data_IF_812449421915
#
_entry.id   IF_812449421915
#
_cell.length_a   1.000
_cell.length_b   1.000
_cell.length_c   1.000
_cell.angle_alpha   90.00
_cell.angle_beta   90.00
_cell.angle_gamma   90.00
#
_symmetry.space_group_name_H-M   'P 1'
#
loop_
_entity.id
_entity.type
_entity.pdbx_description
1 polymer ?
#
# COMPACT_ATOMS: atom_id res chain seq x y z
N UNK A 1 14.06 -21.52 -13.05
CA UNK A 1 14.08 -21.18 -11.94
C UNK A 1 12.82 -20.77 -11.50
N UNK A 2 12.19 -21.49 -10.93
CA UNK A 2 11.16 -21.04 -10.63
C UNK A 2 10.38 -20.85 -8.81
N UNK A 3 11.34 -20.26 -8.68
CA UNK A 3 11.38 -20.20 -6.77
C UNK A 3 11.51 -18.83 -6.28
N UNK A 4 10.72 -17.54 -6.88
CA UNK A 4 10.78 -16.51 -6.01
C UNK A 4 9.43 -15.89 -6.23
N UNK A 5 8.56 -16.72 -7.17
CA UNK A 5 7.06 -15.95 -6.48
C UNK A 5 6.72 -16.45 -5.56
N UNK A 6 6.44 -16.13 -3.92
CA UNK A 6 5.93 -16.64 -3.02
C UNK A 6 4.28 -16.76 -3.01
N UNK A 7 3.65 -16.02 -3.88
CA UNK A 7 2.22 -15.72 -3.82
C UNK A 7 1.58 -15.98 -5.28
N UNK A 8 0.21 -16.19 -5.52
CA UNK A 8 -0.07 -16.28 -6.67
C UNK A 8 -0.20 -15.02 -7.49
N UNK A 9 -0.33 -15.06 -8.69
CA UNK A 9 0.28 -13.89 -9.49
C UNK A 9 -0.63 -12.74 -9.58
N UNK A 10 -2.49 -13.42 -9.75
CA UNK A 10 -3.49 -12.87 -9.07
C UNK A 10 -3.57 -12.00 -7.66
N UNK A 11 -3.08 -12.52 -6.82
CA UNK A 11 -2.85 -12.01 -5.27
C UNK A 11 -1.53 -10.69 -4.89
N UNK A 12 -0.94 -10.78 -5.81
CA UNK A 12 0.46 -10.33 -5.76
C UNK A 12 -0.28 -8.67 -6.10
N UNK A 13 -0.88 -8.55 -7.23
CA UNK A 13 -1.45 -7.03 -8.25
C UNK A 13 -2.86 -6.50 -7.35
N UNK A 14 -3.73 -7.28 -6.39
CA UNK A 14 -4.41 -6.78 -5.50
C UNK A 14 -3.94 -6.23 -4.60
N UNK A 15 -2.72 -6.74 -3.67
CA UNK A 15 -1.97 -6.11 -2.77
C UNK A 15 -1.81 -5.12 -2.98
N UNK A 16 -0.79 -5.31 -4.67
CA UNK A 16 -0.22 -3.85 -4.61
C UNK A 16 -1.31 -2.16 -5.09
N UNK A 17 -2.18 -2.97 -5.51
CA UNK A 17 -3.94 -1.57 -6.04
C UNK A 17 -3.63 -1.08 -4.32
N UNK A 18 -4.02 -2.43 -3.50
CA UNK A 18 -4.73 -1.89 -2.31
C UNK A 18 -3.47 -0.97 -1.50
N UNK A 19 -2.60 -1.62 -1.28
CA UNK A 19 -1.23 -0.76 -0.82
C UNK A 19 -1.13 0.57 -1.48
N UNK A 20 -1.31 0.78 -2.42
CA UNK A 20 -0.87 2.21 -2.95
C UNK A 20 -1.83 3.42 -2.59
N UNK A 21 -3.81 2.88 -2.58
CA UNK A 21 -4.43 3.50 -2.24
C UNK A 21 -4.26 3.94 -0.95
N UNK A 22 -3.97 2.96 0.02
CA UNK A 22 -3.90 2.95 1.40
C UNK A 22 -2.80 3.94 1.87
N UNK A 23 -1.39 4.08 1.34
CA UNK A 23 -0.17 4.92 1.37
C UNK A 23 -0.95 6.21 1.13
N UNK A 24 -1.84 6.66 0.08
CA UNK A 24 -2.23 7.70 -0.67
C UNK A 24 -3.05 8.03 0.30
N UNK A 25 -4.23 7.58 1.06
CA UNK A 25 -5.30 8.07 1.70
C UNK A 25 -5.05 8.18 2.87
N UNK A 26 -4.16 7.31 3.91
CA UNK A 26 -3.47 7.60 5.23
C UNK A 26 -2.61 8.36 5.41
N UNK A 27 -1.67 9.50 4.02
CA UNK A 27 -0.69 10.44 4.51
C UNK A 27 -1.94 11.50 3.99
N UNK A 28 -3.05 11.69 3.13
CA UNK A 28 -3.72 12.57 3.40
C UNK A 28 -4.62 12.66 4.72
N UNK A 29 -5.08 12.05 4.92
CA UNK A 29 -6.03 12.15 6.70
C UNK A 29 -4.56 12.34 7.43
N UNK A 30 -3.20 11.66 7.38
CA UNK A 30 -2.50 12.29 8.55
C UNK A 30 -2.13 13.46 8.57
N UNK A 31 -1.64 14.09 7.17
CA UNK A 31 -1.97 15.54 7.20
C UNK A 31 -3.15 16.29 7.60
N UNK A 32 -3.93 16.22 7.08
CA UNK A 32 -5.55 16.42 7.94
C UNK A 32 -5.50 16.50 8.98
N UNK A 33 -4.85 15.66 9.71
CA UNK A 33 -5.07 15.17 11.36
C UNK A 33 -4.06 16.21 12.03
N UNK A 34 -2.81 16.39 11.60
CA UNK A 34 -2.18 17.14 11.99
C UNK A 34 -2.00 19.09 11.72
N UNK A 35 -2.74 18.84 10.95
CA UNK A 35 -3.22 20.67 10.75
C UNK A 35 -4.12 20.99 11.44
N UNK A 36 -5.18 19.90 12.37
CA UNK A 36 -6.00 19.95 13.35
C UNK A 36 -7.21 20.55 12.42
N UNK A 37 -7.58 20.01 11.39
CA UNK A 37 -8.75 20.84 10.55
C UNK A 37 -10.06 20.68 11.12
N UNK A 38 -11.02 21.15 11.30
CA UNK A 38 -12.03 21.34 11.95
C UNK A 38 -12.92 20.70 11.42
N UNK A 39 -12.95 20.32 10.31
CA UNK A 39 -14.12 19.42 9.01
C UNK A 39 -13.74 18.32 9.64
N UNK A 40 -12.82 17.52 10.53
CA UNK A 40 -12.22 15.91 10.86
C UNK A 40 -12.57 16.07 12.20
N UNK A 41 -12.05 17.36 13.21
CA UNK A 41 -12.35 17.63 14.47
C UNK A 41 -13.61 18.25 14.99
N UNK A 42 -13.86 18.75 14.13
CA UNK A 42 -15.25 19.64 14.98
C UNK A 42 -16.84 18.79 15.11
N UNK A 43 -16.54 17.58 14.70
CA UNK A 43 -17.99 16.68 15.24
C UNK A 43 -18.26 16.25 16.20
N UNK A 44 -19.48 15.84 16.82
CA UNK A 44 -19.78 16.05 18.50
C UNK A 44 -19.39 14.45 18.49
N UNK A 45 -18.42 13.57 17.80
CA UNK A 45 -17.83 12.53 18.11
C UNK A 45 -16.43 12.50 17.96
N UNK A 46 -15.65 13.77 18.07
CA UNK A 46 -14.18 13.96 17.50
C UNK A 46 -13.67 13.53 18.60
N UNK A 47 -12.33 12.58 18.09
CA UNK A 47 -11.53 12.15 19.24
C UNK A 47 -11.00 13.27 19.83
N UNK A 48 -10.53 12.75 21.33
CA UNK A 48 -9.86 14.10 22.24
C UNK A 48 -8.95 14.22 21.69
N UNK A 49 -7.90 13.30 21.20
CA UNK A 49 -6.40 13.90 20.72
C UNK A 49 -6.28 13.10 19.18
N UNK A 50 -6.84 14.68 18.15
CA UNK A 50 -5.85 14.40 16.81
C UNK A 50 -4.82 13.91 16.55
N UNK A 51 -3.42 14.57 17.31
CA UNK A 51 -2.27 14.16 16.95
C UNK A 51 -2.23 12.74 17.37
N UNK A 52 -3.13 11.68 18.40
CA UNK A 52 -2.56 10.39 18.23
C UNK A 52 -3.04 9.69 17.24
N UNK A 53 -4.06 10.13 16.63
CA UNK A 53 -5.03 9.49 15.04
C UNK A 53 -3.61 10.01 14.41
N UNK A 54 -3.15 11.15 14.39
CA UNK A 54 -2.46 11.06 12.66
C UNK A 54 -0.87 10.80 13.36
N UNK A 55 -0.33 10.35 14.27
CA UNK A 55 0.37 9.26 14.50
C UNK A 55 0.37 7.91 14.28
N UNK A 56 -0.86 7.66 14.28
CA UNK A 56 -1.49 6.41 14.39
C UNK A 56 -1.48 5.95 12.35
N UNK A 57 -2.22 7.32 11.82
CA UNK A 57 -2.01 7.23 9.93
C UNK A 57 -1.09 6.91 9.53
N UNK A 58 0.06 7.69 10.78
CA UNK A 58 1.46 7.70 9.65
C UNK A 58 2.34 6.36 10.57
N UNK A 59 1.75 5.64 11.09
CA UNK A 59 2.45 4.55 11.21
C UNK A 59 1.59 2.92 10.57
N UNK A 60 0.44 3.07 10.07
CA UNK A 60 -0.45 2.42 8.95
C UNK A 60 0.57 2.63 7.60
N UNK A 61 0.56 4.11 7.66
CA UNK A 61 1.13 4.24 6.06
C UNK A 61 2.13 3.42 6.10
N UNK A 62 3.31 3.79 6.73
CA UNK A 62 4.36 2.69 7.30
C UNK A 62 4.14 1.33 6.57
N UNK A 63 3.66 0.71 7.00
CA UNK A 63 3.03 -0.49 6.95
C UNK A 63 2.93 -0.86 5.78
N UNK A 64 2.15 -0.11 5.24
CA UNK A 64 1.25 -0.18 3.75
C UNK A 64 2.23 0.22 2.37
N UNK A 65 3.48 1.00 2.83
CA UNK A 65 4.44 1.36 2.26
C UNK A 65 5.95 -0.26 2.27
N UNK A 66 5.61 -0.30 3.10
CA UNK A 66 6.71 -2.28 3.71
C UNK A 66 5.74 -3.27 2.69
N UNK A 67 4.72 -3.36 2.43
CA UNK A 67 3.72 -4.64 2.02
C UNK A 67 3.62 -3.86 0.28
N UNK A 68 3.80 -3.04 0.21
CA UNK A 68 3.79 -2.14 -1.31
C UNK A 68 4.75 -2.84 -2.35
N UNK A 69 6.08 -2.38 -0.92
CA UNK A 69 7.39 -2.58 -1.50
C UNK A 69 7.51 -3.94 -1.54
N UNK A 70 7.09 -4.79 -0.87
CA UNK A 70 7.40 -6.70 -1.20
C UNK A 70 6.22 -6.74 -2.17
N UNK A 71 5.09 -6.68 -2.36
CA UNK A 71 4.14 -6.78 -3.47
C UNK A 71 4.90 -6.36 -4.63
N UNK A 72 5.31 -5.29 -5.17
CA UNK A 72 5.53 -4.61 -6.11
C UNK A 72 7.12 -5.17 -6.30
N UNK A 73 7.98 -5.96 -5.48
CA UNK A 73 8.75 -6.95 -5.88
C UNK A 73 8.62 -8.25 -6.55
N UNK A 74 7.42 -8.74 -6.45
CA UNK A 74 7.24 -10.31 -6.38
C UNK A 74 6.21 -9.71 -7.75
N UNK A 75 5.15 -8.62 -8.19
CA UNK A 75 4.95 -8.42 -9.51
C UNK A 75 6.07 -8.01 -10.19
N UNK A 76 6.54 -7.36 -9.89
CA UNK A 76 7.76 -6.76 -10.98
C UNK A 76 9.03 -8.87 -11.53
N UNK A 77 9.03 -9.53 -10.51
CA UNK A 77 9.75 -10.67 -10.88
C UNK A 77 8.77 -11.18 -11.93
N UNK A 78 7.25 -11.39 -11.36
CA UNK A 78 6.54 -12.03 -12.14
C UNK A 78 6.21 -11.61 -13.70
N UNK A 79 6.48 -10.32 -13.50
CA UNK A 79 6.45 -9.69 -15.08
C UNK A 79 7.16 -9.92 -15.72
N UNK A 80 9.02 -10.57 -15.34
CA UNK A 80 10.08 -10.56 -15.92
C UNK A 80 10.31 -11.90 -16.09
N UNK A 81 9.74 -12.77 -15.42
CA UNK A 81 9.20 -14.70 -15.81
C UNK A 81 8.42 -14.77 -16.70
N UNK A 82 7.28 -13.45 -17.16
CA UNK A 82 6.23 -13.79 -18.04
C UNK A 82 6.97 -13.55 -19.04
N UNK A 83 7.61 -12.49 -19.36
CA UNK A 83 8.16 -11.81 -20.82
C UNK A 83 9.75 -13.39 -21.05
N UNK A 84 10.18 -13.26 -20.26
CA UNK A 84 11.09 -15.15 -20.38
C UNK A 84 10.04 -16.18 -21.49
N UNK A 85 9.43 -16.35 -20.62
CA UNK A 85 7.96 -17.51 -20.99
C UNK A 85 7.22 -17.24 -22.30
N UNK A 86 7.33 -16.11 -22.13
CA UNK A 86 6.74 -15.37 -23.92
C UNK A 86 7.41 -15.67 -25.22
N UNK A 87 8.64 -15.24 -24.77
CA UNK A 87 9.93 -15.67 -25.55
C UNK A 87 10.49 -16.74 -25.58
N UNK A 88 10.06 -17.90 -24.67
CA UNK A 88 10.76 -19.39 -25.25
C UNK A 88 9.27 -20.05 -25.62
N UNK A 89 8.16 -19.57 -25.51
CA UNK A 89 6.84 -20.32 -26.23
C UNK A 89 6.36 -19.65 -27.15
N UNK A 90 7.25 -18.94 -28.28
CA UNK A 90 6.75 -18.28 -29.47
C UNK A 90 8.41 -19.62 -31.02
N UNK A 91 8.61 -20.29 -30.00
CA UNK A 91 9.00 -21.59 -30.91
C UNK A 91 8.43 -22.58 -31.13
#
# INVERSE_FOLDING_TARGET
>A
MAGMILVSQGNSAMCTVISVFGVFFLLALGTLYNNNDPILTGGHEAPQDPKALAGACFGAAAIYAVLFFFCYCQAYLAQRQARAERVYGGI
#
